data_IF_447274948606
#
_entry.id   IF_447274948606
#
_cell.length_a   1.000
_cell.length_b   1.000
_cell.length_c   1.000
_cell.angle_alpha   90.00
_cell.angle_beta   90.00
_cell.angle_gamma   90.00
#
_symmetry.space_group_name_H-M   'P 1'
#
loop_
_entity.id
_entity.type
_entity.pdbx_description
1 polymer ?
#
# COMPACT_ATOMS: atom_id res chain seq x y z
N UNK A 1 20.30 -7.22 -22.40
CA UNK A 1 18.92 -7.04 -21.36
C UNK A 1 19.50 -6.13 -20.79
N UNK A 2 19.11 -5.03 -20.85
CA UNK A 2 18.67 -3.71 -19.72
C UNK A 2 17.85 -4.14 -18.74
N UNK A 3 18.63 -4.10 -17.57
CA UNK A 3 18.42 -4.28 -16.03
C UNK A 3 17.33 -2.94 -15.84
N UNK A 4 16.14 -2.88 -16.00
CA UNK A 4 15.81 -1.83 -15.84
C UNK A 4 16.06 -1.60 -14.24
N UNK A 5 15.93 -0.23 -14.14
CA UNK A 5 16.27 0.07 -13.21
C UNK A 5 15.22 0.75 -12.08
N UNK A 6 14.82 -0.77 -11.58
CA UNK A 6 13.60 -0.35 -10.92
C UNK A 6 14.24 0.53 -9.60
N UNK A 7 13.28 1.43 -9.48
CA UNK A 7 13.63 2.71 -8.49
C UNK A 7 12.21 2.91 -7.33
N UNK A 8 12.37 3.55 -6.37
CA UNK A 8 11.69 3.97 -5.36
C UNK A 8 10.20 5.04 -6.25
N UNK A 9 10.92 6.07 -6.70
CA UNK A 9 10.75 6.57 -7.90
C UNK A 9 9.68 5.62 -8.88
N UNK A 10 9.05 6.58 -9.79
CA UNK A 10 7.45 5.99 -10.89
C UNK A 10 8.37 6.18 -11.83
N UNK A 11 8.81 5.24 -12.78
CA UNK A 11 9.00 5.90 -13.86
C UNK A 11 8.30 5.68 -15.12
N UNK A 12 7.09 5.81 -15.30
CA UNK A 12 6.08 6.15 -15.92
C UNK A 12 4.65 6.15 -15.45
N UNK A 13 3.77 6.36 -16.04
CA UNK A 13 2.34 6.31 -15.53
C UNK A 13 1.86 4.90 -15.13
N UNK A 14 2.04 4.15 -16.23
CA UNK A 14 1.84 2.43 -15.71
C UNK A 14 2.52 2.38 -15.00
N UNK A 15 4.00 2.37 -14.28
CA UNK A 15 4.13 2.10 -13.50
C UNK A 15 3.64 2.56 -11.91
N UNK A 16 3.13 4.12 -11.91
CA UNK A 16 2.18 4.31 -11.02
C UNK A 16 1.04 3.99 -10.93
N UNK A 17 0.24 3.70 -11.77
CA UNK A 17 -1.21 2.34 -11.78
C UNK A 17 -1.04 1.43 -10.69
N UNK A 18 0.17 0.46 -11.49
CA UNK A 18 0.34 -0.50 -10.57
C UNK A 18 1.02 -0.48 -9.43
N UNK A 19 1.42 0.50 -9.05
CA UNK A 19 1.54 0.84 -7.17
C UNK A 19 0.41 1.02 -6.56
N UNK A 20 -0.25 1.93 -7.31
CA UNK A 20 -1.64 2.39 -6.30
C UNK A 20 -3.09 0.99 -6.61
N UNK A 21 -2.39 0.72 -7.64
CA UNK A 21 -3.70 -0.83 -7.69
C UNK A 21 -2.68 -1.72 -6.49
N UNK A 22 -1.65 -1.95 -6.07
CA UNK A 22 -0.68 -2.70 -4.97
C UNK A 22 -1.67 -2.37 -3.30
N UNK A 23 -1.54 -0.84 -3.67
CA UNK A 23 -1.70 -0.02 -2.09
C UNK A 23 -3.26 -0.69 -2.13
N UNK A 24 -4.36 -0.49 -2.94
CA UNK A 24 -5.63 -0.57 -2.92
C UNK A 24 -6.16 -2.19 -2.56
N UNK A 25 -5.37 -3.06 -3.15
CA UNK A 25 -5.14 -4.45 -2.45
C UNK A 25 -4.62 -4.93 -1.37
N UNK A 26 -3.47 -4.04 -1.07
CA UNK A 26 -3.03 -4.16 0.61
C UNK A 26 -4.26 -3.65 1.29
N UNK A 27 -4.76 -2.47 1.30
CA UNK A 27 -5.86 -1.61 2.22
C UNK A 27 -7.19 -2.66 2.45
N UNK A 28 -8.00 -3.49 1.02
CA UNK A 28 -8.54 -4.20 0.99
C UNK A 28 -8.22 -5.41 1.69
N UNK A 29 -7.21 -5.96 2.04
CA UNK A 29 -6.47 -7.56 2.78
C UNK A 29 -6.69 -6.57 4.07
N UNK A 30 -6.79 -5.73 4.79
CA UNK A 30 -6.95 -5.21 5.90
C UNK A 30 -8.12 -4.70 6.36
N UNK A 31 -9.25 -4.81 5.53
CA UNK A 31 -10.63 -4.53 5.97
C UNK A 31 -10.43 -2.81 5.79
N UNK A 32 -9.95 -2.22 4.86
CA UNK A 32 -9.17 -1.06 5.38
C UNK A 32 -9.56 -0.08 4.40
N UNK A 33 -10.04 -0.17 2.99
CA UNK A 33 -10.92 0.57 2.01
C UNK A 33 -11.63 1.85 2.61
N UNK A 34 -12.83 1.55 3.50
CA UNK A 34 -13.41 2.42 4.39
C UNK A 34 -12.26 4.15 4.71
N UNK A 35 -10.52 4.31 4.32
CA UNK A 35 -10.11 4.78 4.93
C UNK A 35 -9.64 5.78 3.98
N UNK A 36 -10.30 5.38 2.46
CA UNK A 36 -9.69 6.18 1.49
C UNK A 36 -10.48 6.61 1.27
N UNK A 37 -10.87 7.77 1.21
CA UNK A 37 -11.32 8.82 0.03
C UNK A 37 -11.00 9.14 -1.56
N UNK A 38 -9.97 9.12 -1.90
CA UNK A 38 -9.57 9.02 -3.44
C UNK A 38 -8.86 8.50 -3.58
N UNK A 39 -8.56 7.75 -4.52
CA UNK A 39 -6.74 7.53 -5.64
C UNK A 39 -6.92 8.54 -6.63
N UNK A 40 -5.75 9.00 -7.55
CA UNK A 40 -5.23 9.60 -8.28
C UNK A 40 -4.18 9.54 -9.20
N UNK A 41 -4.52 9.40 -10.19
CA UNK A 41 -2.82 9.44 -11.15
C UNK A 41 -2.27 10.72 -11.40
N UNK A 42 -3.52 11.65 -11.63
CA UNK A 42 -3.12 12.98 -12.04
C UNK A 42 -2.64 14.20 -11.13
N UNK A 43 -1.64 13.68 -10.03
CA UNK A 43 -1.28 14.33 -9.18
C UNK A 43 0.46 14.33 -8.82
N UNK A 44 0.82 15.74 -8.25
CA UNK A 44 2.23 16.34 -8.33
C UNK A 44 2.50 15.84 -6.76
N UNK A 45 1.21 15.83 -6.08
CA UNK A 45 0.99 15.47 -4.94
C UNK A 45 0.99 14.21 -4.23
N UNK A 46 0.54 13.96 -3.09
CA UNK A 46 -0.28 12.95 -2.71
C UNK A 46 -1.50 12.10 -3.77
N UNK A 47 -0.96 10.93 -3.94
CA UNK A 47 -2.06 10.12 -5.08
C UNK A 47 -3.16 9.43 -4.21
N UNK A 48 -2.62 8.99 -2.78
CA UNK A 48 -3.86 8.52 -1.92
C UNK A 48 -4.31 9.66 -1.26
N UNK A 49 -5.56 10.03 -1.00
CA UNK A 49 -5.82 10.54 0.12
C UNK A 49 -6.72 9.86 0.57
N UNK A 50 -6.72 10.23 2.09
CA UNK A 50 -7.47 9.38 3.14
C UNK A 50 -8.31 9.91 3.84
N UNK A 51 -9.52 9.11 4.10
CA UNK A 51 -11.00 9.67 4.39
C UNK A 51 -11.01 10.13 6.41
N UNK A 52 -11.84 10.73 6.72
CA UNK A 52 -11.46 11.08 7.93
C UNK A 52 -11.72 9.91 9.02
N UNK A 53 -11.87 8.58 8.73
CA UNK A 53 -12.03 7.66 9.20
C UNK A 53 -10.33 6.75 9.33
N UNK A 54 -9.56 7.42 8.52
CA UNK A 54 -8.28 7.30 8.35
C UNK A 54 -7.61 8.06 10.07
N UNK A 55 -8.01 9.09 10.04
CA UNK A 55 -7.10 9.81 11.18
C UNK A 55 -8.17 10.13 12.42
N UNK A 56 -9.39 9.26 12.26
CA UNK A 56 -10.37 9.10 13.47
C UNK A 56 -11.00 7.98 13.64
N UNK A 57 -10.52 6.78 14.21
CA UNK A 57 -11.05 5.92 14.86
C UNK A 57 -11.99 5.35 15.52
N UNK A 58 -13.28 5.60 15.33
CA UNK A 58 -14.01 5.37 17.23
C UNK A 58 -14.31 6.40 17.86
N UNK A 59 -15.09 6.39 18.91
CA UNK A 59 -15.82 7.14 20.30
C UNK A 59 -14.87 8.48 20.45
N UNK A 60 -15.68 9.75 20.18
CA UNK A 60 -14.54 10.95 20.49
C UNK A 60 -13.95 10.76 22.27
N UNK A 61 -14.06 9.62 22.69
CA UNK A 61 -13.26 9.31 23.96
C UNK A 61 -11.54 9.29 23.55
N UNK A 62 -10.80 10.67 24.18
CA UNK A 62 -9.84 10.72 23.87
C UNK A 62 -9.23 10.39 24.98
N UNK A 63 -8.83 9.08 24.72
CA UNK A 63 -7.73 8.83 26.21
C UNK A 63 -6.46 8.21 25.19
N UNK A 64 -5.06 8.61 26.02
CA UNK A 64 -3.94 8.46 25.32
C UNK A 64 -3.05 7.08 24.30
N UNK A 65 -4.15 6.42 25.33
CA UNK A 65 -4.45 4.77 24.33
C UNK A 65 -4.25 4.57 23.46
N UNK A 66 -5.95 4.84 23.66
CA UNK A 66 -6.27 4.70 22.26
C UNK A 66 -5.98 5.62 20.63
N UNK A 67 -5.23 6.87 21.39
CA UNK A 67 -4.72 7.98 20.40
C UNK A 67 -2.96 7.05 19.76
N UNK A 68 -2.38 6.23 20.43
CA UNK A 68 -1.26 5.46 20.09
C UNK A 68 -2.05 4.00 19.39
N UNK A 69 -3.04 3.47 20.02
CA UNK A 69 -3.33 2.08 19.38
C UNK A 69 -3.69 2.64 17.42
N UNK A 70 -4.21 4.06 17.88
CA UNK A 70 -4.91 4.23 16.12
C UNK A 70 -2.78 4.82 15.40
N UNK A 71 -2.27 5.18 16.05
CA UNK A 71 -1.06 5.89 15.10
C UNK A 71 0.16 4.12 14.96
N UNK A 72 -0.22 3.11 15.77
CA UNK A 72 0.39 1.97 15.49
C UNK A 72 -0.27 1.73 14.31
N UNK A 73 -2.19 1.27 14.50
CA UNK A 73 -2.59 0.56 13.42
C UNK A 73 -2.40 0.95 12.09
N UNK A 74 -2.35 2.70 11.77
CA UNK A 74 -2.29 3.11 10.66
C UNK A 74 -0.74 3.34 10.12
N UNK A 75 -0.07 3.33 10.63
CA UNK A 75 1.70 2.82 10.68
C UNK A 75 1.92 1.34 10.21
N UNK A 76 0.63 0.64 10.50
CA UNK A 76 0.81 -1.15 10.08
C UNK A 76 0.10 -1.04 8.49
N UNK A 77 -0.90 -0.01 8.65
CA UNK A 77 -1.33 0.37 7.00
C UNK A 77 -0.64 1.07 6.21
N UNK A 78 0.39 1.75 6.52
CA UNK A 78 1.09 2.98 5.35
C UNK A 78 1.81 1.73 4.94
N UNK A 79 2.93 0.94 6.32
CA UNK A 79 3.71 -0.06 5.76
C UNK A 79 3.87 -1.04 5.10
N UNK A 80 2.56 -1.79 4.78
CA UNK A 80 1.21 -2.23 3.90
C UNK A 80 1.64 -1.83 2.65
N UNK A 81 0.79 -1.12 2.90
CA UNK A 81 0.76 0.00 1.46
C UNK A 81 2.07 -0.08 0.46
N UNK A 82 3.22 0.58 1.42
CA UNK A 82 4.60 0.75 0.87
C UNK A 82 5.26 -0.40 0.34
N UNK A 83 4.95 -1.69 1.06
CA UNK A 83 5.62 -2.62 0.12
C UNK A 83 4.91 -3.20 -0.43
N UNK A 84 3.46 -3.13 -0.73
CA UNK A 84 2.54 -3.66 -1.92
C UNK A 84 2.78 -2.72 -2.97
N UNK A 85 3.16 -1.36 -2.58
CA UNK A 85 3.33 -0.75 -3.86
C UNK A 85 4.37 -0.89 -4.97
N UNK A 86 5.48 -1.87 -4.36
CA UNK A 86 6.86 -2.54 -4.61
C UNK A 86 6.63 -3.83 -5.17
N UNK A 87 5.66 -4.25 -4.49
CA UNK A 87 5.33 -5.66 -4.81
C UNK A 87 4.85 -5.86 -6.17
N UNK A 88 3.63 -4.86 -6.53
CA UNK A 88 2.82 -4.80 -7.52
C UNK A 88 3.38 -4.55 -8.49
N UNK A 89 4.34 -3.77 -8.44
CA UNK A 89 5.15 -2.66 -9.83
C UNK A 89 6.21 -3.80 -10.21
N UNK A 90 6.93 -4.74 -9.02
CA UNK A 90 7.93 -5.98 -9.08
C UNK A 90 7.45 -7.15 -9.81
N UNK A 91 6.81 -7.78 -9.07
CA UNK A 91 6.37 -9.18 -8.84
C UNK A 91 5.12 -9.29 -10.10
N UNK A 92 4.24 -8.17 -10.40
CA UNK A 92 3.13 -8.29 -10.73
C UNK A 92 3.72 -7.70 -12.92
N UNK A 93 3.71 -6.24 -12.38
CA UNK A 93 4.03 -5.80 -13.24
C UNK A 93 5.02 -6.39 -14.30
N UNK A 94 6.98 -6.41 -13.44
CA UNK A 94 7.98 -6.63 -13.67
C UNK A 94 7.89 -8.15 -14.21
N UNK A 95 7.40 -9.35 -13.22
CA UNK A 95 7.41 -10.21 -13.48
C UNK A 95 9.05 -10.72 -13.05
N UNK A 96 9.38 -9.84 -12.05
CA UNK A 96 10.69 -10.18 -10.92
C UNK A 96 10.31 -10.11 -9.64
N UNK A 97 11.41 -10.11 -8.77
CA UNK A 97 11.58 -9.98 -7.67
C UNK A 97 11.79 -8.70 -7.50
N UNK A 98 11.19 -7.84 -5.68
CA UNK A 98 12.23 -6.34 -5.87
C UNK A 98 13.57 -6.74 -5.68
N UNK A 99 14.42 -5.50 -5.93
CA UNK A 99 15.52 -5.64 -5.41
C UNK A 99 16.29 -5.45 -3.80
N UNK A 100 16.99 -6.29 -3.74
CA UNK A 100 17.14 -6.31 -1.90
C UNK A 100 17.67 -4.85 -1.47
N UNK A 101 18.42 -3.98 -2.15
CA UNK A 101 18.95 -2.91 -2.05
C UNK A 101 17.52 -1.97 -1.53
N UNK A 102 16.83 -1.80 -3.05
CA UNK A 102 15.17 -1.30 -2.42
C UNK A 102 14.71 -1.95 -1.30
N UNK A 103 14.41 -2.95 -1.10
CA UNK A 103 13.52 -3.47 0.07
C UNK A 103 14.41 -3.29 1.20
N UNK A 104 16.02 -3.16 1.51
CA UNK A 104 17.08 -2.24 2.58
C UNK A 104 16.56 -1.25 2.98
N UNK A 105 16.23 -0.57 1.64
CA UNK A 105 15.96 1.40 1.88
C UNK A 105 14.41 1.57 2.31
N UNK A 106 13.60 0.61 2.09
CA UNK A 106 11.94 0.76 2.37
C UNK A 106 12.39 0.68 3.87
N UNK A 107 13.04 -0.81 4.58
CA UNK A 107 13.09 -1.03 5.62
C UNK A 107 13.89 -0.19 6.28
N UNK A 108 14.97 0.55 6.35
CA UNK A 108 15.13 2.12 7.20
C UNK A 108 14.02 2.97 7.49
N UNK A 109 13.36 3.83 6.10
CA UNK A 109 12.54 4.23 6.50
C UNK A 109 11.30 3.86 7.37
N UNK A 110 11.05 2.64 6.98
CA UNK A 110 10.05 1.95 7.82
C UNK A 110 10.34 1.96 9.80
N UNK A 111 11.75 1.89 9.58
CA UNK A 111 12.68 1.72 10.93
C UNK A 111 12.86 3.00 11.36
N UNK A 112 12.72 4.13 10.52
CA UNK A 112 12.79 5.84 11.14
C UNK A 112 11.80 6.25 11.54
N UNK A 113 10.94 5.59 10.56
CA UNK A 113 9.08 6.32 10.77
C UNK A 113 8.82 5.83 12.43
N UNK A 114 8.60 4.48 12.62
CA UNK A 114 8.17 3.99 13.24
C UNK A 114 8.69 4.67 14.72
N UNK A 115 10.07 4.18 14.92
CA UNK A 115 10.81 5.29 15.66
C UNK A 115 10.26 6.71 16.57
N UNK A 116 10.73 7.67 14.87
CA UNK A 116 9.64 8.61 15.37
C UNK A 116 8.34 9.57 15.58
N UNK A 117 7.73 7.72 15.09
CA UNK A 117 6.09 8.89 15.25
C UNK A 117 5.81 8.03 16.17
N UNK A 118 5.39 6.89 16.03
CA UNK A 118 5.33 5.27 16.85
C UNK A 118 6.15 5.05 18.53
N UNK A 119 7.03 5.68 18.15
CA UNK A 119 7.91 5.17 19.64
C UNK A 119 8.02 3.90 19.87
N UNK A 120 7.85 3.27 18.82
CA UNK A 120 8.40 1.81 18.49
C UNK A 120 9.51 1.04 18.72
N UNK A 121 10.18 0.38 19.49
CA UNK A 121 11.12 -0.24 19.29
C UNK A 121 11.60 -1.20 18.44
N UNK A 122 13.01 -0.74 17.84
CA UNK A 122 13.57 -1.32 16.73
C UNK A 122 13.15 -3.22 16.36
N UNK A 123 13.03 -3.88 16.91
CA UNK A 123 12.45 -5.58 17.13
C UNK A 123 11.00 -5.31 16.86
N UNK A 124 10.07 -4.40 17.65
CA UNK A 124 8.73 -4.42 17.20
C UNK A 124 8.59 -4.19 15.66
N UNK A 125 9.38 -2.82 15.43
CA UNK A 125 9.19 -2.44 13.88
C UNK A 125 9.31 -3.55 13.00
N UNK A 126 10.55 -4.25 12.76
CA UNK A 126 11.02 -5.69 12.35
C UNK A 126 10.49 -7.10 12.11
N UNK A 127 9.40 -6.64 12.83
CA UNK A 127 8.47 -7.41 13.32
C UNK A 127 7.34 -7.69 12.33
N UNK A 128 7.02 -6.23 12.39
CA UNK A 128 5.87 -5.51 12.08
C UNK A 128 6.03 -5.85 10.29
N UNK A 129 7.31 -4.67 9.96
CA UNK A 129 7.51 -5.07 8.78
C UNK A 129 7.82 -6.51 8.14
N UNK A 130 8.11 -7.12 8.98
CA UNK A 130 8.18 -8.68 8.23
C UNK A 130 6.50 -9.14 8.17
N UNK A 131 5.98 -9.42 8.74
CA UNK A 131 4.61 -9.62 8.78
C UNK A 131 3.76 -8.75 7.91
N UNK A 132 3.98 -7.47 7.43
CA UNK A 132 3.55 -6.78 6.24
C UNK A 132 4.25 -7.46 4.92
N UNK A 133 5.62 -7.62 5.21
CA UNK A 133 6.34 -8.52 3.91
C UNK A 133 5.83 -9.67 3.31
N UNK A 134 5.61 -10.65 4.65
CA UNK A 134 5.17 -12.01 4.16
C UNK A 134 3.51 -11.74 3.92
N UNK A 135 2.98 -10.94 3.94
CA UNK A 135 1.25 -10.86 3.91
C UNK A 135 1.01 -10.31 2.58
N UNK A 136 1.63 -9.57 1.91
CA UNK A 136 2.30 -8.34 0.80
C UNK A 136 2.58 -9.83 -0.34
N UNK A 137 3.62 -10.53 0.48
CA UNK A 137 4.48 -11.42 -0.88
C UNK A 137 3.30 -12.50 -1.22
N UNK A 138 2.78 -13.05 -0.02
CA UNK A 138 1.40 -14.20 -0.54
C UNK A 138 0.69 -13.59 -1.54
N UNK A 139 -0.13 -12.55 -1.44
CA UNK A 139 -0.86 -11.85 -2.18
C UNK A 139 -0.59 -11.58 -3.70
N UNK A 140 0.60 -10.97 -3.51
CA UNK A 140 1.05 -10.78 -4.87
C UNK A 140 1.30 -11.74 -5.83
N UNK A 141 2.11 -13.13 -4.87
CA UNK A 141 2.50 -13.86 -5.70
C UNK A 141 1.59 -15.08 -6.03
N UNK A 142 0.36 -14.65 -5.67
CA UNK A 142 -0.81 -15.91 -5.66
C UNK A 142 -1.15 -15.16 -7.63
N UNK A 143 -0.83 -17.01 -7.85
CA UNK A 143 -1.61 -16.23 -9.77
C UNK A 143 -3.17 -15.80 -10.32
N UNK A 144 -3.97 -16.68 -9.13
CA UNK A 144 -5.15 -16.12 -9.38
C UNK A 144 -5.77 -14.70 -9.01
N UNK A 145 -4.29 -14.09 -7.88
CA UNK A 145 -5.03 -12.60 -7.44
C UNK A 145 -4.31 -11.48 -8.43
N UNK A 146 -3.03 -11.89 -9.41
CA UNK A 146 -1.86 -11.36 -10.27
C UNK A 146 -3.02 -10.43 -11.68
N UNK A 147 -4.14 -11.57 -12.07
CA UNK A 147 -4.86 -11.00 -13.46
C UNK A 147 -5.65 -9.87 -12.99
N UNK A 148 -5.87 -9.80 -11.91
CA UNK A 148 -6.92 -9.05 -11.36
C UNK A 148 -6.56 -7.56 -11.27
N UNK A 149 -5.43 -7.82 -10.60
CA UNK A 149 -4.06 -6.53 -9.93
C UNK A 149 -3.85 -5.79 -11.45
N UNK A 150 -3.45 -6.10 -12.12
CA UNK A 150 -3.47 -6.51 -13.64
C UNK A 150 -4.65 -5.49 -14.22
N UNK A 151 -5.53 -6.08 -14.17
CA UNK A 151 -7.06 -5.05 -15.04
C UNK A 151 -7.44 -3.98 -13.79
N UNK A 152 -7.41 -4.17 -12.22
CA UNK A 152 -7.28 -3.25 -11.72
C UNK A 152 -6.37 -1.50 -11.93
N UNK A 153 -4.79 -1.97 -12.24
CA UNK A 153 -4.09 -0.98 -12.62
C UNK A 153 -4.57 -0.29 -14.20
N UNK A 154 -4.79 -0.97 -15.05
CA UNK A 154 -5.76 -1.08 -15.99
C UNK A 154 -6.73 0.20 -15.98
N UNK A 155 -7.78 -0.25 -15.08
CA UNK A 155 -9.08 0.92 -14.84
C UNK A 155 -8.13 1.75 -13.87
N UNK A 156 -7.71 1.70 -13.18
CA UNK A 156 -7.07 3.19 -12.74
C UNK A 156 -6.44 4.03 -13.81
N UNK A 157 -5.37 3.62 -14.63
CA UNK A 157 -4.88 4.58 -15.79
C UNK A 157 -5.95 5.00 -16.39
N UNK A 158 -7.37 4.13 -16.72
CA UNK A 158 -8.77 4.65 -17.56
C UNK A 158 -8.76 5.94 -16.94
N UNK A 159 -9.73 5.46 -15.82
CA UNK A 159 -10.15 6.48 -14.95
C UNK A 159 -9.71 7.83 -14.46
N UNK A 160 -7.98 7.98 -14.06
CA UNK A 160 -7.14 8.53 -13.72
C UNK A 160 -7.46 8.79 -12.49
N UNK A 161 -8.71 8.91 -11.50
CA UNK A 161 -8.64 9.05 -10.56
C UNK A 161 -10.10 8.25 -10.07
N UNK A 162 -10.00 7.27 -8.70
CA UNK A 162 -11.50 6.62 -8.34
C UNK A 162 -11.93 7.52 -6.38
N UNK A 163 -12.76 7.18 -6.33
CA UNK A 163 -12.95 7.52 -5.09
C UNK A 163 -12.89 6.33 -4.47
N UNK A 164 -13.24 6.16 -2.85
CA UNK A 164 -12.97 4.80 -1.68
C UNK A 164 -14.08 4.10 -1.97
N UNK A 165 -15.30 4.50 -2.68
CA UNK A 165 -16.61 3.49 -3.24
C UNK A 165 -16.13 2.92 -4.15
N UNK A 166 -15.86 3.69 -5.51
CA UNK A 166 -15.55 2.84 -6.23
C UNK A 166 -14.05 2.34 -6.81
N UNK A 167 -13.39 2.63 -5.69
CA UNK A 167 -12.56 1.46 -5.45
C UNK A 167 -13.26 0.37 -4.87
N UNK A 168 -13.75 -0.08 -4.00
CA UNK A 168 -14.46 -1.05 -3.30
C UNK A 168 -15.60 -1.50 -4.69
N UNK A 169 -16.06 -1.27 -5.29
CA UNK A 169 -17.07 -1.52 -6.15
C UNK A 169 -16.30 -2.50 -7.10
N UNK A 170 -14.99 -1.76 -7.56
CA UNK A 170 -14.03 -2.46 -8.89
C UNK A 170 -13.44 -3.66 -7.89
N UNK A 171 -13.13 -3.52 -6.82
CA UNK A 171 -12.60 -4.81 -6.05
C UNK A 171 -13.00 -5.84 -6.06
N UNK A 172 -14.62 -5.61 -5.91
CA UNK A 172 -15.74 -6.98 -5.85
C UNK A 172 -15.77 -7.26 -7.10
N UNK A 173 -15.73 -6.19 -8.26
CA UNK A 173 -15.70 -7.04 -9.71
C UNK A 173 -14.82 -7.26 -9.84
N UNK A 174 -13.66 -7.66 -9.56
CA UNK A 174 -12.54 -8.33 -10.19
C UNK A 174 -12.63 -9.41 -8.70
N UNK A 175 -13.13 -9.77 -7.63
CA UNK A 175 -12.96 -10.89 -6.79
C UNK A 175 -11.41 -10.42 -6.02
N UNK A 176 -11.59 -9.68 -5.71
CA UNK A 176 -10.43 -9.46 -4.97
C UNK A 176 -10.33 -9.35 -3.24
N UNK A 177 -11.80 -9.34 -2.77
CA UNK A 177 -12.56 -8.65 -1.76
C UNK A 177 -14.31 -9.08 -2.34
#
# INVERSE_FOLDING_TARGET
>A
MSKDNFSLSYLNEDDRAYGLAGMMVAMASLDAIDKVATVTIDTDGPMVEFSHAYYFSGSPSISPKSTWDNLVSNFHLTTMMVVSNILARTVVRLKSMAPDEIMREVYSRVEEEGMATCELEKDEIKDLYTRALNRSMTIFRNPRVQPAIVEFARVISLKRSLSGREILDELHLLQLI
#
